data_IF_987146375313
#
_entry.id   IF_987146375313
#
_cell.length_a   1.000
_cell.length_b   1.000
_cell.length_c   1.000
_cell.angle_alpha   90.00
_cell.angle_beta   90.00
_cell.angle_gamma   90.00
#
_symmetry.space_group_name_H-M   'P 1'
#
loop_
_entity.id
_entity.type
_entity.pdbx_description
1 polymer ?
#
# COMPACT_ATOMS: atom_id res chain seq x y z
N UNK A 1 26.57 -19.70 -0.52
CA UNK A 1 25.13 -19.49 -0.19
C UNK A 1 24.15 -19.22 -1.26
N UNK A 2 23.63 -20.37 -1.73
CA UNK A 2 22.28 -20.74 -2.75
C UNK A 2 21.61 -19.23 -2.14
N UNK A 3 20.96 -18.17 -3.06
CA UNK A 3 20.38 -17.38 -2.26
C UNK A 3 19.38 -18.01 -2.90
N UNK A 4 17.90 -17.85 -2.27
CA UNK A 4 16.57 -18.18 -2.03
C UNK A 4 15.81 -17.35 -3.22
N UNK A 5 15.49 -18.17 -4.37
CA UNK A 5 14.72 -17.27 -5.39
C UNK A 5 13.46 -17.05 -4.44
N UNK A 6 13.79 -15.46 -5.49
CA UNK A 6 12.34 -14.20 -5.18
C UNK A 6 11.67 -14.85 -6.12
N UNK A 7 10.62 -15.00 -6.37
CA UNK A 7 9.45 -15.35 -7.69
C UNK A 7 8.27 -14.18 -7.33
N UNK A 8 8.16 -13.71 -8.29
CA UNK A 8 7.32 -12.23 -8.84
C UNK A 8 6.32 -12.96 -9.65
N UNK A 9 5.26 -13.44 -9.30
CA UNK A 9 4.14 -13.78 -10.38
C UNK A 9 3.16 -12.20 -10.71
N UNK A 10 3.58 -11.47 -12.01
CA UNK A 10 3.20 -10.29 -12.27
C UNK A 10 2.26 -10.96 -13.50
N UNK A 11 0.78 -10.43 -12.80
CA UNK A 11 -0.47 -11.42 -13.70
C UNK A 11 -1.59 -10.66 -13.60
N UNK A 12 -2.42 -10.08 -14.46
CA UNK A 12 -3.67 -9.36 -14.66
C UNK A 12 -4.59 -9.19 -13.02
N UNK A 13 -5.00 -7.98 -12.26
CA UNK A 13 -6.49 -8.04 -11.53
C UNK A 13 -7.38 -8.82 -11.80
N UNK A 14 -8.18 -10.05 -11.17
CA UNK A 14 -9.11 -10.61 -11.00
C UNK A 14 -8.52 -11.76 -11.87
N UNK A 15 -7.60 -11.84 -12.55
CA UNK A 15 -7.10 -12.67 -13.35
C UNK A 15 -7.11 -14.46 -12.16
N UNK A 16 -7.33 -14.39 -11.32
CA UNK A 16 -7.56 -15.89 -10.05
C UNK A 16 -6.46 -15.68 -9.13
N UNK A 17 -4.93 -15.04 -9.78
CA UNK A 17 -4.34 -15.00 -8.51
C UNK A 17 -4.67 -15.94 -6.98
N UNK A 18 -5.37 -14.72 -6.57
CA UNK A 18 -5.33 -15.83 -4.56
C UNK A 18 -6.41 -16.95 -5.19
N UNK A 19 -6.87 -17.65 -5.54
CA UNK A 19 -7.79 -18.74 -5.83
C UNK A 19 -6.29 -19.62 -6.94
N UNK A 20 -6.32 -19.51 -7.36
CA UNK A 20 -4.58 -20.31 -8.10
C UNK A 20 -3.56 -20.43 -7.16
N UNK A 21 -3.53 -19.82 -6.29
CA UNK A 21 -2.69 -19.99 -4.50
C UNK A 21 -3.24 -20.71 -3.66
N UNK A 22 -4.97 -20.59 -3.48
CA UNK A 22 -5.52 -21.33 -2.64
C UNK A 22 -5.53 -22.58 -2.90
N UNK A 23 -5.74 -23.41 -4.09
CA UNK A 23 -5.89 -24.23 -4.98
C UNK A 23 -4.49 -25.33 -4.86
N UNK A 24 -3.71 -24.34 -5.12
CA UNK A 24 -2.25 -24.98 -5.25
C UNK A 24 -1.57 -25.24 -3.55
N UNK A 25 -1.62 -25.10 -2.61
CA UNK A 25 -1.14 -25.60 -1.51
C UNK A 25 -1.06 -27.07 -1.11
N UNK A 26 -0.20 -27.47 -1.06
CA UNK A 26 0.02 -29.00 -0.59
C UNK A 26 0.27 -29.24 1.23
N UNK A 27 -0.17 -30.60 0.98
CA UNK A 27 -0.20 -30.78 2.85
C UNK A 27 1.22 -31.32 3.50
N UNK A 28 2.57 -31.30 2.56
CA UNK A 28 4.16 -31.42 2.49
C UNK A 28 5.02 -30.42 3.16
N UNK A 29 4.52 -29.36 2.97
CA UNK A 29 5.06 -27.87 3.08
C UNK A 29 4.64 -27.09 3.80
N UNK A 30 5.35 -26.27 4.19
CA UNK A 30 4.60 -25.32 5.32
C UNK A 30 4.65 -23.70 4.72
N UNK A 31 3.51 -23.13 4.81
CA UNK A 31 3.24 -21.81 4.37
C UNK A 31 3.42 -20.92 5.38
N UNK A 32 3.81 -19.03 5.16
CA UNK A 32 3.44 -18.42 5.41
C UNK A 32 2.89 -17.58 4.81
N UNK A 33 1.68 -17.39 4.30
CA UNK A 33 0.65 -16.32 3.88
C UNK A 33 0.88 -14.95 4.27
N UNK A 34 1.02 -13.95 3.69
CA UNK A 34 1.07 -12.62 3.90
C UNK A 34 0.12 -11.52 2.95
N UNK A 35 -1.28 -11.11 3.42
CA UNK A 35 -2.51 -10.35 2.52
C UNK A 35 -2.54 -9.00 3.36
N UNK A 36 -3.23 -7.91 2.33
CA UNK A 36 -3.45 -7.09 2.96
C UNK A 36 -4.31 -6.71 4.01
N UNK A 37 -5.46 -7.14 4.70
CA UNK A 37 -6.72 -7.08 4.85
C UNK A 37 -6.86 -7.90 5.35
N UNK A 38 -7.73 -8.40 6.53
CA UNK A 38 -8.16 -9.39 7.56
C UNK A 38 -9.32 -10.20 6.66
N UNK A 39 -10.10 -9.60 5.95
CA UNK A 39 -11.22 -10.29 5.35
C UNK A 39 -10.54 -11.24 3.94
N UNK A 40 -8.86 -10.97 3.82
CA UNK A 40 -8.48 -11.84 2.96
C UNK A 40 -7.68 -13.14 3.34
N UNK A 41 -7.39 -12.85 4.96
CA UNK A 41 -6.80 -13.51 5.53
C UNK A 41 -8.34 -15.19 5.87
N UNK A 42 -9.46 -14.00 6.57
CA UNK A 42 -10.95 -15.29 6.22
C UNK A 42 -10.83 -15.80 5.06
N UNK A 43 -10.67 -15.75 3.89
CA UNK A 43 -11.03 -16.28 2.73
C UNK A 43 -9.84 -16.92 2.47
N UNK A 44 -8.73 -16.99 2.78
CA UNK A 44 -8.00 -18.15 2.57
C UNK A 44 -8.23 -19.33 3.26
N UNK A 45 -8.04 -19.11 4.94
CA UNK A 45 -8.86 -19.69 5.94
C UNK A 45 -9.95 -20.95 5.32
N UNK A 46 -11.07 -20.11 5.23
CA UNK A 46 -12.39 -20.95 4.45
C UNK A 46 -12.28 -21.43 3.33
N UNK A 47 -11.41 -20.80 2.54
CA UNK A 47 -11.40 -21.73 0.86
C UNK A 47 -10.05 -22.89 0.57
N UNK A 48 -9.11 -22.96 1.94
CA UNK A 48 -8.18 -24.21 2.01
C UNK A 48 -8.60 -25.32 2.17
N UNK A 49 -9.41 -26.17 1.87
CA UNK A 49 -9.71 -27.23 2.50
C UNK A 49 -9.26 -28.09 2.38
N UNK A 50 -7.94 -28.50 2.25
CA UNK A 50 -7.10 -29.62 2.12
C UNK A 50 -6.37 -29.32 2.99
N UNK A 51 -5.48 -27.79 2.78
CA UNK A 51 -4.67 -27.85 3.91
C UNK A 51 -4.94 -26.59 4.84
N UNK A 52 -5.14 -26.84 5.97
CA UNK A 52 -5.72 -25.55 7.50
C UNK A 52 -4.17 -24.65 7.64
N UNK A 53 -4.80 -23.96 7.64
CA UNK A 53 -4.77 -22.61 8.33
C UNK A 53 -5.19 -21.41 9.03
N UNK A 54 -3.84 -20.80 9.96
CA UNK A 54 -3.95 -20.76 11.33
C UNK A 54 -3.46 -18.77 11.25
N UNK A 55 -4.86 -18.13 11.36
CA UNK A 55 -4.59 -16.88 11.94
C UNK A 55 -3.83 -16.48 13.47
N UNK A 56 -2.70 -16.23 13.67
CA UNK A 56 -2.46 -15.20 14.80
C UNK A 56 -3.12 -14.44 15.54
N UNK A 57 -3.57 -15.30 16.82
CA UNK A 57 -4.52 -13.80 17.47
C UNK A 57 -3.61 -13.62 19.05
N UNK A 58 -4.54 -12.59 19.27
CA UNK A 58 -3.66 -12.60 21.02
C UNK A 58 -4.59 -13.57 21.99
N UNK A 59 -5.65 -13.83 21.73
CA UNK A 59 -6.42 -14.58 22.69
C UNK A 59 -6.35 -16.39 22.32
N UNK A 60 -5.24 -16.92 21.90
CA UNK A 60 -4.72 -18.12 21.40
C UNK A 60 -3.98 -18.61 22.29
N UNK A 61 -3.08 -17.80 23.22
CA UNK A 61 -2.16 -18.10 24.06
C UNK A 61 -2.32 -17.18 25.47
N UNK A 62 -1.52 -18.06 26.53
CA UNK A 62 -1.48 -17.68 27.37
C UNK A 62 -0.58 -16.08 28.07
N UNK A 63 0.26 -15.98 26.90
CA UNK A 63 0.58 -14.28 27.25
C UNK A 63 -0.19 -13.45 26.55
N UNK A 64 -1.32 -13.34 25.86
CA UNK A 64 -2.19 -12.71 25.38
C UNK A 64 -1.68 -11.66 24.45
N UNK A 65 -0.76 -12.35 23.67
CA UNK A 65 -0.42 -11.89 22.52
C UNK A 65 0.19 -12.06 21.07
N UNK A 66 0.01 -11.27 19.79
CA UNK A 66 -0.26 -11.84 18.61
C UNK A 66 1.39 -12.42 18.31
N UNK A 67 2.12 -11.86 19.01
CA UNK A 67 3.70 -12.40 18.89
C UNK A 67 4.15 -13.49 19.56
N UNK A 68 3.38 -14.61 20.64
CA UNK A 68 3.16 -15.22 21.21
C UNK A 68 2.85 -16.58 20.19
N UNK A 69 1.70 -15.99 19.80
CA UNK A 69 0.64 -16.92 18.72
C UNK A 69 1.28 -17.03 17.54
N UNK A 70 2.17 -16.29 17.51
CA UNK A 70 2.74 -16.30 15.79
C UNK A 70 4.16 -17.34 16.00
N UNK A 71 5.21 -17.34 17.13
CA UNK A 71 6.18 -17.77 17.61
C UNK A 71 5.49 -19.47 17.88
N UNK A 72 4.64 -19.46 18.96
CA UNK A 72 4.17 -20.83 18.73
C UNK A 72 3.43 -21.84 17.62
N UNK A 73 2.20 -21.05 16.42
CA UNK A 73 2.28 -21.73 15.41
C UNK A 73 3.48 -22.16 14.46
N UNK A 74 4.47 -21.15 14.42
CA UNK A 74 6.01 -21.64 13.61
C UNK A 74 6.58 -22.73 14.33
N UNK A 75 6.88 -22.83 15.68
CA UNK A 75 7.18 -24.13 16.27
C UNK A 75 6.69 -25.10 16.14
N UNK A 76 5.37 -25.12 16.01
CA UNK A 76 4.28 -26.51 15.57
C UNK A 76 4.36 -27.02 14.01
N UNK A 77 4.92 -25.71 13.74
CA UNK A 77 5.17 -25.92 12.12
C UNK A 77 3.67 -25.82 11.42
N UNK A 78 2.88 -25.08 11.89
CA UNK A 78 1.21 -24.96 11.18
C UNK A 78 1.96 -24.05 10.18
N UNK A 79 0.74 -24.03 9.60
CA UNK A 79 0.29 -22.63 7.86
C UNK A 79 -0.24 -22.05 8.54
N UNK A 80 0.33 -20.60 8.19
CA UNK A 80 0.20 -20.00 8.92
C UNK A 80 -0.48 -18.35 7.92
N UNK A 81 -1.84 -17.64 8.56
CA UNK A 81 -2.15 -16.68 7.36
C UNK A 81 -2.32 -15.42 8.23
N UNK A 82 -1.37 -14.25 7.67
CA UNK A 82 -1.69 -12.89 8.36
C UNK A 82 -1.17 -11.57 7.30
N UNK A 83 -1.62 -10.66 8.66
CA UNK A 83 -1.42 -9.20 6.92
C UNK A 83 -0.25 -8.72 7.21
N UNK A 84 0.56 -7.64 6.80
CA UNK A 84 1.37 -7.01 6.86
C UNK A 84 1.40 -6.59 7.95
N UNK A 85 0.75 -6.10 9.00
CA UNK A 85 1.16 -5.30 10.51
C UNK A 85 1.95 -6.64 10.91
N UNK A 86 1.86 -7.99 10.96
CA UNK A 86 3.19 -8.46 11.55
C UNK A 86 4.34 -8.44 11.22
N UNK A 87 4.47 -7.51 9.89
CA UNK A 87 6.51 -7.76 9.34
C UNK A 87 7.49 -7.34 10.79
N UNK A 88 7.28 -6.66 11.02
CA UNK A 88 8.05 -6.39 12.59
C UNK A 88 8.24 -7.86 13.50
N UNK A 89 7.04 -8.02 13.94
CA UNK A 89 6.94 -9.47 14.71
C UNK A 89 7.81 -10.59 14.40
N UNK A 90 7.63 -10.53 12.98
CA UNK A 90 8.01 -11.37 11.81
C UNK A 90 9.82 -11.66 11.88
N UNK A 91 10.47 -10.49 12.20
CA UNK A 91 12.05 -10.47 12.14
C UNK A 91 12.82 -10.86 13.10
N UNK A 92 12.48 -11.41 14.74
CA UNK A 92 13.18 -11.89 15.40
C UNK A 92 12.75 -13.46 15.27
N UNK A 93 11.85 -14.02 14.57
CA UNK A 93 11.41 -15.14 14.46
C UNK A 93 12.53 -15.58 13.28
N UNK A 94 12.04 -14.50 12.22
CA UNK A 94 13.01 -14.75 10.82
C UNK A 94 14.41 -15.53 11.42
N UNK A 95 14.71 -14.27 12.35
CA UNK A 95 16.53 -14.30 12.56
C UNK A 95 16.87 -15.67 13.29
N UNK A 96 15.88 -16.06 14.10
CA UNK A 96 15.58 -17.40 14.77
C UNK A 96 16.07 -19.02 14.09
N UNK A 97 15.62 -18.63 12.93
CA UNK A 97 15.82 -19.53 12.09
C UNK A 97 14.19 -20.36 11.87
N UNK A 98 12.71 -19.84 12.79
CA UNK A 98 11.94 -20.56 12.54
C UNK A 98 10.89 -20.61 10.91
N UNK A 99 11.61 -19.71 10.23
CA UNK A 99 10.76 -19.96 8.66
C UNK A 99 11.56 -20.53 8.00
N UNK A 100 12.95 -21.17 8.13
CA UNK A 100 13.78 -21.79 7.11
C UNK A 100 13.30 -22.85 5.89
N UNK A 101 12.08 -23.68 6.93
CA UNK A 101 11.51 -24.37 6.24
C UNK A 101 10.19 -23.88 5.55
N UNK A 102 9.44 -22.70 5.56
CA UNK A 102 8.33 -21.90 5.11
C UNK A 102 8.64 -21.34 3.73
N UNK A 103 7.58 -21.76 2.71
CA UNK A 103 7.02 -21.21 1.11
C UNK A 103 6.31 -19.94 1.86
N UNK A 104 7.33 -18.90 1.85
CA UNK A 104 6.46 -17.28 2.11
C UNK A 104 5.91 -16.50 0.78
N UNK A 105 4.63 -16.84 1.07
CA UNK A 105 3.73 -15.99 -0.07
C UNK A 105 3.32 -14.51 0.38
N UNK A 106 3.29 -13.55 -0.83
CA UNK A 106 2.68 -12.30 -0.09
C UNK A 106 1.50 -11.86 -1.59
N UNK A 107 0.43 -12.03 -1.33
CA UNK A 107 -0.52 -11.94 -2.00
C UNK A 107 -0.67 -10.02 -1.92
N UNK A 108 -0.64 -9.68 -3.28
CA UNK A 108 -0.71 -8.10 -3.25
C UNK A 108 0.98 -7.82 -2.98
N UNK A 109 1.71 -6.46 -3.84
CA UNK A 109 2.59 -6.31 -3.62
C UNK A 109 2.77 -5.33 -1.63
N UNK A 110 3.25 -6.12 -1.09
CA UNK A 110 3.88 -5.05 0.59
C UNK A 110 4.23 -4.01 0.14
N UNK A 111 3.58 -2.87 0.89
CA UNK A 111 3.92 -1.59 1.46
C UNK A 111 5.18 -1.90 2.52
N UNK A 112 6.40 -1.98 1.18
CA UNK A 112 7.82 -2.40 1.43
C UNK A 112 9.02 -1.21 2.36
N UNK A 113 8.54 0.07 2.00
CA UNK A 113 8.97 1.64 2.49
C UNK A 113 7.85 2.51 2.88
N UNK A 114 8.05 3.16 4.00
CA UNK A 114 7.17 3.90 4.53
C UNK A 114 7.77 5.12 4.73
N UNK A 115 7.34 6.60 4.79
CA UNK A 115 7.84 7.35 5.71
C UNK A 115 7.16 7.38 7.14
N UNK A 116 7.93 7.70 8.19
CA UNK A 116 7.59 7.09 9.47
C UNK A 116 7.14 8.84 9.88
N UNK A 117 7.95 9.12 9.71
CA UNK A 117 8.52 10.82 10.57
C UNK A 117 9.03 12.01 9.68
N UNK A 118 8.73 13.20 9.05
CA UNK A 118 9.78 14.18 8.88
C UNK A 118 10.16 14.91 10.12
N UNK A 119 11.23 15.18 10.20
CA UNK A 119 11.86 16.28 11.01
C UNK A 119 12.60 17.32 10.90
N UNK A 120 13.01 18.28 11.28
CA UNK A 120 13.93 19.31 10.94
C UNK A 120 15.29 18.57 11.55
N UNK A 121 16.36 19.00 10.33
CA UNK A 121 17.58 18.89 10.70
C UNK A 121 18.17 18.79 12.32
N UNK A 122 17.64 20.41 12.53
CA UNK A 122 18.40 20.65 14.27
C UNK A 122 17.20 19.94 15.20
N UNK A 123 16.01 19.32 14.83
CA UNK A 123 15.28 18.76 16.00
C UNK A 123 16.22 16.72 15.45
N UNK A 124 16.42 16.57 14.18
CA UNK A 124 17.44 15.18 14.70
C UNK A 124 18.25 15.02 15.24
N UNK A 125 19.49 16.27 15.54
CA UNK A 125 20.85 16.76 15.67
C UNK A 125 20.29 16.99 17.18
N UNK A 126 19.81 17.47 17.91
CA UNK A 126 20.04 17.97 19.35
C UNK A 126 18.94 16.93 19.94
N UNK A 127 17.38 16.18 19.28
CA UNK A 127 16.96 16.02 20.00
C UNK A 127 16.93 13.83 20.25
N UNK A 128 17.21 13.88 19.00
CA UNK A 128 17.98 12.24 18.94
C UNK A 128 19.19 11.99 19.01
N UNK A 129 20.00 12.73 18.02
CA UNK A 129 21.59 12.52 18.54
C UNK A 129 22.59 12.81 19.24
N UNK A 130 21.97 13.85 18.86
CA UNK A 130 23.24 14.61 20.38
C UNK A 130 22.87 14.30 21.87
N UNK A 131 21.55 14.05 21.71
CA UNK A 131 21.17 13.64 23.50
C UNK A 131 21.58 11.84 23.44
N UNK A 132 21.73 11.68 22.74
CA UNK A 132 21.87 9.80 22.58
C UNK A 132 20.76 8.72 22.97
N UNK A 133 19.87 9.29 22.25
CA UNK A 133 18.70 8.40 21.71
C UNK A 133 18.89 7.11 20.62
N UNK A 134 19.54 7.71 19.83
CA UNK A 134 19.52 6.84 18.90
C UNK A 134 21.39 7.18 17.76
N UNK A 135 21.97 6.16 17.22
CA UNK A 135 23.07 6.19 16.86
C UNK A 135 22.65 5.96 14.94
N UNK A 136 23.24 6.14 13.92
CA UNK A 136 22.96 6.62 12.64
C UNK A 136 23.99 5.80 12.28
N UNK A 137 24.05 4.48 11.53
CA UNK A 137 24.94 3.80 10.27
C UNK A 137 25.00 5.40 8.87
N UNK A 138 26.69 5.54 8.95
CA UNK A 138 27.23 6.37 8.43
C UNK A 138 26.68 6.06 6.62
N UNK A 139 27.10 4.51 6.71
CA UNK A 139 26.75 4.03 4.84
C UNK A 139 25.42 3.87 4.61
N UNK A 140 24.56 3.16 5.66
CA UNK A 140 23.54 2.71 5.03
C UNK A 140 22.38 3.96 5.53
N UNK A 141 22.43 4.59 6.78
CA UNK A 141 21.55 5.15 6.96
C UNK A 141 20.37 4.78 7.78
N UNK A 142 20.73 3.40 8.34
CA UNK A 142 20.37 2.92 9.71
C UNK A 142 19.85 3.08 10.62
N UNK A 143 19.11 2.89 11.93
CA UNK A 143 19.04 3.76 12.95
C UNK A 143 19.06 2.80 14.19
N UNK A 144 19.90 2.77 14.65
CA UNK A 144 19.54 1.92 15.66
C UNK A 144 19.13 2.49 16.69
N UNK A 145 18.31 2.10 18.01
CA UNK A 145 18.27 2.91 19.46
C UNK A 145 19.26 2.73 20.83
N UNK A 146 19.41 3.54 21.52
CA UNK A 146 20.29 3.53 22.46
C UNK A 146 19.34 3.20 23.61
N UNK A 147 20.63 1.84 24.85
CA UNK A 147 19.80 1.53 25.83
C UNK A 147 19.17 2.71 26.54
N UNK A 148 20.12 3.85 26.43
CA UNK A 148 19.02 5.16 27.09
C UNK A 148 17.69 5.12 26.74
N UNK A 149 17.53 5.59 25.37
CA UNK A 149 16.11 5.39 24.63
C UNK A 149 15.27 4.32 25.49
N UNK A 150 15.23 3.25 25.43
CA UNK A 150 14.45 1.97 25.26
C UNK A 150 14.32 2.06 26.90
N UNK A 151 15.44 2.50 27.96
CA UNK A 151 15.31 2.90 29.34
C UNK A 151 14.43 3.63 30.07
N UNK A 152 14.27 5.01 29.00
CA UNK A 152 13.50 6.26 29.51
C UNK A 152 12.24 6.45 28.17
N UNK A 153 11.85 5.08 27.76
CA UNK A 153 10.62 5.27 26.52
C UNK A 153 9.54 5.98 27.06
N UNK A 154 9.15 5.97 27.98
CA UNK A 154 7.72 6.38 28.85
C UNK A 154 7.67 7.87 28.77
N UNK A 155 9.09 8.07 30.08
CA UNK A 155 9.14 9.59 30.28
C UNK A 155 9.41 10.02 28.85
N UNK A 156 9.81 9.77 27.38
CA UNK A 156 10.52 10.70 26.67
C UNK A 156 9.07 10.29 25.62
N UNK A 157 8.39 10.25 25.89
CA UNK A 157 6.86 9.53 24.82
C UNK A 157 6.35 10.48 24.03
N UNK A 158 5.89 11.84 25.18
CA UNK A 158 5.75 12.79 24.64
C UNK A 158 6.66 14.09 23.27
N UNK A 159 7.67 13.81 23.87
CA UNK A 159 8.80 14.06 22.35
C UNK A 159 9.51 13.07 21.23
N UNK A 160 9.65 12.22 22.10
CA UNK A 160 10.09 11.14 21.03
C UNK A 160 9.27 10.27 20.74
N UNK A 161 8.86 9.82 19.23
CA UNK A 161 7.90 8.95 18.62
C UNK A 161 8.09 7.70 19.04
N UNK A 162 7.22 7.14 19.99
CA UNK A 162 7.02 5.24 20.34
C UNK A 162 7.19 4.47 18.66
N UNK A 163 6.41 4.99 18.20
CA UNK A 163 6.79 4.42 16.45
C UNK A 163 7.78 4.60 15.92
N UNK A 164 8.93 5.61 15.87
CA UNK A 164 10.43 5.53 15.33
C UNK A 164 10.97 4.58 16.13
N UNK A 165 10.90 4.69 17.80
CA UNK A 165 11.76 3.26 18.46
C UNK A 165 11.34 2.05 18.45
N UNK A 166 9.70 1.74 17.97
CA UNK A 166 9.62 0.40 17.81
C UNK A 166 10.45 0.22 16.31
N UNK A 167 10.31 0.76 14.80
CA UNK A 167 10.74 0.68 13.96
C UNK A 167 12.26 0.66 14.12
N UNK A 168 13.25 1.26 14.87
CA UNK A 168 14.68 1.27 15.23
C UNK A 168 14.89 -0.69 16.03
N UNK A 169 13.75 -0.51 16.87
CA UNK A 169 14.29 -2.02 17.69
C UNK A 169 13.84 -3.62 17.30
N UNK A 170 13.30 -2.82 15.92
CA UNK A 170 12.78 -4.15 14.68
C UNK A 170 14.23 -4.13 13.79
N UNK A 171 14.91 -3.23 13.56
CA UNK A 171 15.69 -2.93 12.79
C UNK A 171 15.25 -2.55 11.21
N UNK A 172 14.24 -1.91 11.24
CA UNK A 172 13.49 -1.66 10.16
C UNK A 172 13.40 0.20 9.72
N UNK A 173 14.40 0.37 10.64
CA UNK A 173 14.61 2.52 10.58
C UNK A 173 15.84 2.66 9.84
N UNK A 174 15.37 3.61 9.12
CA UNK A 174 16.23 4.48 8.36
C UNK A 174 16.12 5.79 8.36
N UNK A 175 17.57 6.73 8.31
CA UNK A 175 17.18 8.12 8.26
C UNK A 175 17.39 8.55 6.71
N UNK A 176 16.73 9.31 6.01
CA UNK A 176 17.72 9.55 4.95
C UNK A 176 17.20 11.32 5.06
N UNK A 177 18.33 12.24 4.59
CA UNK A 177 19.04 13.36 4.62
C UNK A 177 18.82 14.17 5.88
N UNK A 178 19.16 13.63 6.61
CA UNK A 178 18.99 13.97 7.88
C UNK A 178 17.95 14.61 8.31
N UNK A 179 16.87 13.96 8.20
CA UNK A 179 14.81 14.67 8.01
C UNK A 179 13.82 13.61 7.91
N UNK A 180 14.07 12.83 7.05
CA UNK A 180 12.82 11.69 6.96
C UNK A 180 13.63 10.38 7.57
N UNK A 181 12.78 9.96 8.97
CA UNK A 181 12.87 8.42 9.10
C UNK A 181 11.42 7.86 8.16
N UNK A 182 12.57 6.82 7.84
CA UNK A 182 11.63 6.11 6.52
C UNK A 182 11.87 3.99 7.38
N UNK A 183 10.79 3.82 7.79
CA UNK A 183 10.85 2.34 7.73
C UNK A 183 11.05 1.69 5.97
N UNK A 184 11.88 0.44 6.81
CA UNK A 184 11.50 -0.49 5.26
C UNK A 184 11.62 -2.12 5.82
N UNK A 185 10.87 -3.20 4.92
CA UNK A 185 10.69 -3.92 5.45
C UNK A 185 12.28 -4.59 5.58
N UNK A 186 12.07 -5.49 6.58
CA UNK A 186 14.13 -5.99 6.79
C UNK A 186 14.42 -6.90 5.68
N UNK A 187 15.23 -7.28 5.21
CA UNK A 187 16.26 -7.90 4.27
C UNK A 187 15.99 -9.39 4.93
N UNK A 188 16.19 -9.47 6.46
CA UNK A 188 16.16 -10.78 6.64
C UNK A 188 14.60 -11.52 6.23
N UNK A 189 13.52 -10.74 6.30
CA UNK A 189 12.23 -11.83 5.86
C UNK A 189 12.29 -11.89 4.31
N UNK A 190 13.08 -11.31 3.94
CA UNK A 190 13.16 -11.79 1.88
C UNK A 190 13.79 -13.22 1.46
N UNK A 191 14.27 -13.43 2.99
CA UNK A 191 15.38 -14.23 2.23
C UNK A 191 15.36 -15.35 3.50
N UNK A 192 14.72 -15.47 4.73
CA UNK A 192 14.16 -16.25 5.79
C UNK A 192 13.83 -17.59 5.34
N UNK A 193 12.90 -17.54 3.95
CA UNK A 193 11.80 -18.44 4.15
C UNK A 193 12.83 -19.96 3.14
N UNK A 194 12.15 -21.14 2.48
CA UNK A 194 12.48 -21.74 1.85
C UNK A 194 12.55 -20.88 0.45
N UNK A 195 11.03 -20.52 0.29
CA UNK A 195 11.17 -19.87 -1.16
C UNK A 195 10.27 -18.77 -0.68
N UNK A 196 10.48 -16.96 -1.38
CA UNK A 196 9.60 -16.27 -1.63
C UNK A 196 9.20 -15.82 -2.84
N UNK A 197 7.58 -15.60 -2.19
CA UNK A 197 6.66 -15.91 -4.03
C UNK A 197 5.63 -14.58 -3.65
N UNK A 198 5.86 -13.75 -4.33
CA UNK A 198 5.00 -12.29 -4.32
C UNK A 198 3.99 -12.17 -5.88
N UNK A 199 2.73 -12.07 -5.37
CA UNK A 199 1.58 -12.03 -6.62
C UNK A 199 1.03 -10.61 -6.63
N UNK A 200 1.44 -10.00 -7.56
CA UNK A 200 0.73 -8.68 -8.07
C UNK A 200 0.55 -8.75 -9.56
N UNK A 201 0.18 -7.15 -9.99
CA UNK A 201 -0.19 -6.61 -11.21
C UNK A 201 1.09 -5.47 -11.12
N UNK A 202 1.71 -5.07 -12.46
CA UNK A 202 2.79 -4.36 -12.85
C UNK A 202 3.92 -4.03 -11.92
N UNK A 203 4.57 -5.29 -11.54
CA UNK A 203 5.60 -5.30 -10.58
C UNK A 203 6.17 -4.03 -10.30
N UNK A 204 7.20 -4.24 -11.60
CA UNK A 204 7.94 -2.75 -12.43
C UNK A 204 7.76 -1.22 -11.68
N UNK A 205 6.57 -1.13 -11.52
CA UNK A 205 5.90 0.49 -10.59
C UNK A 205 6.06 0.23 -9.73
N UNK A 206 6.55 -1.16 -9.00
CA UNK A 206 5.98 -1.30 -7.47
C UNK A 206 7.30 -0.62 -6.81
N UNK A 207 7.28 -0.16 -5.37
CA UNK A 207 8.16 0.08 -4.61
C UNK A 207 8.47 -0.99 -4.26
N UNK A 208 8.24 -2.28 -4.12
CA UNK A 208 9.14 -3.57 -4.06
C UNK A 208 10.08 -3.95 -4.84
N UNK A 209 9.75 -3.83 -6.03
CA UNK A 209 10.31 -4.18 -7.26
C UNK A 209 12.17 -3.45 -7.09
N UNK A 210 11.88 -1.66 -7.10
CA UNK A 210 12.82 -0.76 -6.49
C UNK A 210 13.73 -0.98 -5.11
N UNK A 211 12.47 -1.80 -4.26
CA UNK A 211 13.38 -2.19 -2.73
C UNK A 211 14.35 -3.25 -3.38
N UNK A 212 14.33 -4.17 -3.80
CA UNK A 212 15.02 -5.35 -4.19
C UNK A 212 16.47 -5.04 -5.16
N UNK A 213 15.76 -4.11 -5.76
CA UNK A 213 17.08 -3.74 -6.28
C UNK A 213 17.98 -3.21 -6.10
N UNK A 214 17.71 -1.87 -4.73
CA UNK A 214 18.43 -1.49 -4.02
C UNK A 214 19.18 -2.23 -3.05
N UNK A 215 18.43 -2.98 -2.41
CA UNK A 215 18.98 -4.17 -1.92
C UNK A 215 20.21 -5.28 -2.11
N UNK A 216 20.14 -5.39 -3.54
CA UNK A 216 21.27 -6.14 -4.86
C UNK A 216 20.51 -7.51 -4.78
N UNK A 217 19.12 -7.78 -4.12
CA UNK A 217 18.57 -9.15 -4.44
C UNK A 217 18.04 -9.69 -5.96
N UNK A 218 18.36 -10.36 -6.46
CA UNK A 218 18.12 -11.28 -7.73
C UNK A 218 16.87 -11.87 -7.04
N UNK A 219 15.51 -11.59 -8.33
CA UNK A 219 14.74 -11.90 -8.50
C UNK A 219 13.62 -12.48 -10.23
N UNK A 220 13.21 -13.15 -10.12
CA UNK A 220 12.26 -13.80 -11.24
C UNK A 220 10.98 -13.27 -11.71
N UNK A 221 10.59 -12.64 -12.60
CA UNK A 221 9.59 -11.97 -12.99
C UNK A 221 8.46 -12.69 -13.82
N UNK A 222 7.81 -13.52 -13.90
CA UNK A 222 7.12 -14.51 -14.29
C UNK A 222 5.65 -13.20 -14.45
N UNK A 223 5.89 -13.27 -16.11
CA UNK A 223 4.48 -12.43 -16.43
C UNK A 223 4.20 -13.59 -17.61
N UNK A 224 2.37 -12.71 -17.99
CA UNK A 224 2.04 -13.50 -18.90
C UNK A 224 1.41 -12.81 -19.97
N UNK A 225 2.06 -12.39 -21.12
CA UNK A 225 1.97 -11.29 -22.02
C UNK A 225 0.64 -11.42 -23.19
N UNK A 226 0.30 -12.71 -22.90
CA UNK A 226 -0.77 -13.06 -23.66
C UNK A 226 -2.30 -12.25 -22.66
N UNK A 227 -2.56 -12.62 -21.62
CA UNK A 227 -3.30 -12.42 -20.31
C UNK A 227 -3.51 -11.36 -20.30
N UNK A 228 -1.63 -10.53 -19.95
CA UNK A 228 -1.90 -8.86 -20.18
C UNK A 228 -3.05 -8.34 -21.17
N UNK A 229 -2.51 -8.88 -22.65
CA UNK A 229 -3.26 -7.73 -23.85
C UNK A 229 -4.28 -8.08 -23.59
N UNK A 230 -5.13 -9.65 -23.16
CA UNK A 230 -6.59 -9.81 -23.10
C UNK A 230 -7.39 -9.03 -21.98
N UNK A 231 -6.24 -8.70 -20.99
CA UNK A 231 -6.74 -7.88 -20.23
C UNK A 231 -7.09 -6.52 -20.65
N UNK A 232 -6.21 -5.61 -21.36
CA UNK A 232 -6.06 -4.39 -21.78
C UNK A 232 -7.20 -4.30 -22.59
N UNK A 233 -7.58 -5.29 -23.71
CA UNK A 233 -8.65 -5.20 -24.56
C UNK A 233 -10.02 -5.57 -23.87
N UNK A 234 -10.34 -6.10 -22.86
CA UNK A 234 -11.17 -6.36 -22.17
C UNK A 234 -11.54 -4.98 -21.26
N UNK A 235 -10.27 -4.10 -20.53
CA UNK A 235 -10.47 -3.13 -20.21
C UNK A 235 -10.83 -2.03 -20.70
N UNK A 236 -10.03 -1.69 -22.13
CA UNK A 236 -10.79 -0.96 -23.18
C UNK A 236 -12.31 -0.95 -23.51
N UNK A 237 -12.81 -2.07 -23.54
CA UNK A 237 -14.36 -2.41 -23.74
C UNK A 237 -15.15 -1.65 -23.05
N UNK A 238 -14.70 -2.10 -21.33
CA UNK A 238 -15.32 -1.60 -20.20
C UNK A 238 -15.41 -0.32 -19.63
N UNK A 239 -13.90 0.17 -20.44
CA UNK A 239 -13.39 1.83 -19.42
C UNK A 239 -13.84 2.87 -20.72
N UNK A 240 -14.43 3.69 -19.93
CA UNK A 240 -15.16 4.60 -20.26
C UNK A 240 -14.28 6.17 -19.65
N UNK A 241 -13.04 6.40 -20.73
CA UNK A 241 -12.30 7.22 -19.74
C UNK A 241 -13.47 9.19 -20.04
N UNK A 242 -13.05 9.64 -18.90
CA UNK A 242 -13.81 11.57 -19.36
C UNK A 242 -12.94 12.13 -18.39
N UNK A 243 -12.84 13.92 -18.96
CA UNK A 243 -12.47 14.68 -18.10
C UNK A 243 -13.46 15.51 -17.24
N UNK A 244 -13.00 16.07 -16.48
CA UNK A 244 -13.83 16.89 -15.87
C UNK A 244 -13.14 18.73 -16.52
N UNK A 245 -13.64 18.83 -17.47
CA UNK A 245 -12.60 20.20 -18.09
C UNK A 245 -12.43 21.45 -17.16
N UNK A 246 -13.17 21.74 -16.39
CA UNK A 246 -13.36 22.56 -15.25
C UNK A 246 -12.05 22.61 -14.44
N UNK A 247 -11.56 21.59 -14.18
CA UNK A 247 -10.17 20.96 -13.46
C UNK A 247 -9.02 20.85 -14.08
N UNK A 248 -8.87 20.95 -15.08
CA UNK A 248 -7.82 20.78 -15.81
C UNK A 248 -6.70 21.51 -15.90
N UNK A 249 -6.70 22.46 -15.16
CA UNK A 249 -5.50 23.34 -15.21
C UNK A 249 -5.43 23.24 -13.39
N UNK A 250 -5.88 22.44 -12.59
CA UNK A 250 -5.94 22.47 -10.82
C UNK A 250 -5.34 21.41 -11.05
N UNK A 251 -3.94 21.76 -9.79
CA UNK A 251 -3.34 20.09 -9.47
C UNK A 251 -3.67 19.62 -8.01
N UNK A 252 -3.40 18.32 -8.27
CA UNK A 252 -4.07 17.66 -7.64
C UNK A 252 -3.05 16.54 -7.30
N UNK A 253 -1.59 16.77 -6.81
CA UNK A 253 -0.52 16.26 -6.26
C UNK A 253 -1.42 16.36 -4.59
N UNK A 254 -0.43 15.23 -3.95
CA UNK A 254 -1.02 15.17 -2.41
C UNK A 254 -0.75 16.81 -1.48
N UNK A 255 0.12 17.11 -2.30
CA UNK A 255 1.02 18.50 -1.10
C UNK A 255 0.16 19.77 -1.55
N UNK A 256 -0.46 19.61 -3.17
CA UNK A 256 -0.89 20.66 -3.82
C UNK A 256 -2.55 20.65 -3.26
N UNK A 257 -2.67 19.15 -3.14
CA UNK A 257 -4.12 19.39 -2.39
C UNK A 257 -4.22 20.33 -0.70
N UNK A 258 -2.94 19.61 -0.08
CA UNK A 258 -2.74 20.15 1.19
C UNK A 258 -2.54 21.32 1.34
N UNK A 259 -2.32 22.18 0.50
CA UNK A 259 -1.81 23.56 0.63
C UNK A 259 -3.84 23.91 -0.04
N UNK A 260 -3.81 23.45 -1.29
CA UNK A 260 -5.30 24.23 -1.84
C UNK A 260 -6.46 24.00 -0.89
N UNK A 261 -6.58 23.06 0.17
CA UNK A 261 -7.32 22.73 0.97
C UNK A 261 -6.96 24.54 2.09
N UNK A 262 -6.57 25.10 1.96
CA UNK A 262 -6.55 26.32 2.79
C UNK A 262 -6.86 27.35 1.78
N UNK A 263 -6.94 27.20 0.71
CA UNK A 263 -7.52 28.27 -0.23
C UNK A 263 -9.20 28.04 -0.59
N UNK A 264 -10.10 29.13 0.06
CA UNK A 264 -11.56 28.80 -0.27
C UNK A 264 -11.74 29.03 -2.08
N UNK A 265 -10.61 29.83 -2.55
CA UNK A 265 -11.15 29.42 -4.01
C UNK A 265 -10.79 28.17 -4.80
N UNK A 266 -9.89 27.59 -4.51
CA UNK A 266 -9.57 26.25 -4.81
C UNK A 266 -10.70 25.16 -4.63
N UNK A 267 -11.06 25.21 -3.15
CA UNK A 267 -11.69 24.07 -2.52
C UNK A 267 -13.34 24.86 -3.49
N UNK A 268 -13.93 25.49 -3.63
CA UNK A 268 -14.94 26.17 -4.14
C UNK A 268 -14.68 25.72 -5.91
N UNK A 269 -13.60 25.96 -6.16
CA UNK A 269 -13.33 25.59 -7.48
C UNK A 269 -13.49 23.94 -7.86
N UNK A 270 -12.87 23.35 -6.89
CA UNK A 270 -13.40 21.62 -7.12
C UNK A 270 -14.64 21.12 -6.34
N UNK A 271 -15.40 22.05 -5.43
CA UNK A 271 -16.32 21.57 -5.27
C UNK A 271 -17.86 21.56 -6.29
N UNK A 272 -17.79 23.31 -6.77
CA UNK A 272 -18.68 23.88 -7.34
C UNK A 272 -18.03 22.74 -8.83
N UNK A 273 -17.12 22.20 -9.11
CA UNK A 273 -17.09 21.71 -10.23
C UNK A 273 -17.71 20.13 -10.47
N UNK A 274 -17.07 19.67 -9.35
CA UNK A 274 -18.21 18.25 -8.86
C UNK A 274 -19.70 18.26 -9.14
N UNK A 275 -19.96 19.47 -7.81
CA UNK A 275 -22.00 19.71 -7.99
C UNK A 275 -21.90 19.96 -9.78
N UNK A 276 -21.56 20.26 -10.58
CA UNK A 276 -21.78 20.54 -11.75
C UNK A 276 -21.67 19.02 -12.49
N UNK A 277 -21.00 18.65 -12.63
CA UNK A 277 -20.81 17.17 -12.90
C UNK A 277 -21.79 16.31 -12.42
N UNK A 278 -21.94 16.19 -10.57
CA UNK A 278 -22.91 15.79 -10.29
C UNK A 278 -24.53 15.94 -11.06
N UNK A 279 -24.56 17.13 -11.54
CA UNK A 279 -26.11 18.21 -12.07
C UNK A 279 -26.12 17.99 -13.41
N UNK A 280 -25.31 17.65 -14.04
CA UNK A 280 -25.18 17.37 -15.90
C UNK A 280 -24.83 16.21 -16.10
N UNK A 281 -24.08 15.34 -15.45
CA UNK A 281 -24.50 14.40 -16.44
C UNK A 281 -24.05 13.03 -15.10
N UNK A 282 -24.17 13.05 -13.94
CA UNK A 282 -24.39 11.71 -12.97
C UNK A 282 -25.65 12.43 -12.27
N UNK A 283 -26.91 13.00 -13.00
CA UNK A 283 -27.57 12.89 -12.32
C UNK A 283 -28.96 11.48 -11.77
N UNK A 284 -28.74 10.60 -12.74
CA UNK A 284 -29.83 9.33 -12.84
C UNK A 284 -28.44 8.59 -12.11
N UNK A 285 -27.21 8.65 -11.57
CA UNK A 285 -26.38 7.93 -10.85
C UNK A 285 -26.76 7.78 -9.51
N UNK A 286 -27.17 6.55 -8.82
CA UNK A 286 -27.02 6.62 -7.02
C UNK A 286 -25.72 7.47 -6.71
N UNK A 287 -25.33 8.36 -6.14
CA UNK A 287 -24.06 8.56 -5.15
C UNK A 287 -22.91 7.08 -4.23
N UNK A 288 -24.41 6.28 -3.98
CA UNK A 288 -23.06 5.34 -3.63
C UNK A 288 -22.44 4.18 -4.37
N UNK A 289 -23.12 4.77 -5.20
CA UNK A 289 -22.84 3.89 -6.90
C UNK A 289 -21.33 4.75 -7.86
N UNK A 290 -20.80 5.56 -6.80
CA UNK A 290 -19.49 6.43 -6.93
C UNK A 290 -18.69 6.38 -6.11
N UNK A 291 -17.26 5.74 -6.70
CA UNK A 291 -15.85 5.67 -6.02
C UNK A 291 -15.65 7.11 -6.81
N UNK A 292 -14.84 7.85 -5.49
CA UNK A 292 -14.05 8.95 -5.20
C UNK A 292 -12.49 8.62 -4.92
N UNK A 293 -11.46 9.28 -5.28
CA UNK A 293 -10.46 9.34 -4.17
C UNK A 293 -9.83 10.96 -4.59
N UNK A 294 -9.23 11.41 -3.40
CA UNK A 294 -8.69 12.41 -3.03
C UNK A 294 -8.19 12.44 -2.19
N UNK A 295 -7.47 13.39 -1.62
CA UNK A 295 -6.63 13.95 0.00
C UNK A 295 -7.20 13.36 1.02
N UNK A 296 -7.50 12.72 1.85
CA UNK A 296 -8.65 12.03 3.30
C UNK A 296 -9.34 13.49 3.57
N UNK A 297 -8.66 14.20 4.02
CA UNK A 297 -8.97 15.57 5.08
C UNK A 297 -9.73 16.17 3.81
N UNK A 298 -9.36 16.44 2.79
CA UNK A 298 -10.22 17.33 1.53
C UNK A 298 -11.59 16.35 1.39
N UNK A 299 -11.87 15.56 1.77
CA UNK A 299 -13.04 14.57 1.58
C UNK A 299 -13.60 14.23 2.66
N UNK A 300 -13.04 14.10 3.85
CA UNK A 300 -13.39 13.50 4.92
C UNK A 300 -13.09 14.65 6.34
N UNK A 301 -13.16 14.68 6.78
CA UNK A 301 -12.75 15.70 7.92
C UNK A 301 -12.94 15.08 9.35
N UNK A 302 -12.22 15.28 10.03
CA UNK A 302 -12.16 14.79 11.59
C UNK A 302 -13.32 15.77 12.19
N UNK A 303 -14.16 15.30 12.64
CA UNK A 303 -14.73 16.36 13.66
C UNK A 303 -14.38 15.98 15.00
N UNK A 304 -15.14 14.97 15.57
CA UNK A 304 -14.61 14.80 17.14
C UNK A 304 -14.24 12.86 16.87
N UNK A 305 -13.82 12.64 18.51
CA UNK A 305 -13.67 10.70 18.38
C UNK A 305 -13.95 9.88 17.33
N UNK A 306 -15.55 9.72 17.31
CA UNK A 306 -16.26 8.99 16.63
C UNK A 306 -17.03 9.12 15.22
N UNK A 307 -17.07 10.85 15.18
CA UNK A 307 -17.45 11.77 13.93
C UNK A 307 -17.38 12.10 12.94
N UNK A 308 -17.67 12.04 11.64
CA UNK A 308 -16.18 12.43 10.38
C UNK A 308 -17.26 13.32 9.51
N UNK A 309 -17.16 14.37 9.57
CA UNK A 309 -17.95 15.83 8.75
C UNK A 309 -17.06 15.72 7.16
N UNK A 310 -18.23 16.27 6.44
CA UNK A 310 -17.69 16.23 4.92
C UNK A 310 -16.63 17.51 5.35
N UNK A 311 -15.78 16.71 4.40
CA UNK A 311 -14.85 18.04 3.85
C UNK A 311 -14.92 19.02 2.88
N UNK A 312 -13.86 19.86 2.25
CA UNK A 312 -14.13 20.62 1.21
C UNK A 312 -14.44 20.19 -0.10
N UNK A 313 -13.81 19.42 -0.80
CA UNK A 313 -14.10 18.84 -1.92
C UNK A 313 -15.68 18.07 -1.96
N UNK A 314 -16.21 17.48 -0.52
CA UNK A 314 -17.06 16.97 -0.37
C UNK A 314 -18.76 17.47 -0.38
N UNK A 315 -18.48 19.03 0.62
CA UNK A 315 -18.78 19.44 1.19
C UNK A 315 -19.77 20.92 -0.58
N UNK A 316 -20.49 20.86 -0.71
CA UNK A 316 -21.66 21.27 -1.47
C UNK A 316 -21.20 20.72 -2.70
N UNK A 317 -20.71 19.86 -2.86
CA UNK A 317 -20.29 18.61 -4.56
C UNK A 317 -21.59 18.08 -4.80
N UNK A 318 -23.01 18.17 -3.90
CA UNK A 318 -23.93 16.89 -3.94
C UNK A 318 -23.16 15.35 -4.01
N UNK A 319 -21.57 15.15 -3.72
CA UNK A 319 -21.46 13.91 -3.94
C UNK A 319 -21.26 13.31 -2.62
N UNK A 320 -21.81 13.88 -0.82
CA UNK A 320 -21.46 13.38 0.07
C UNK A 320 -21.39 12.42 0.34
N UNK A 321 -22.41 11.22 -0.18
CA UNK A 321 -23.02 9.85 0.00
C UNK A 321 -21.87 8.96 -0.93
N UNK A 322 -21.02 9.74 -1.74
CA UNK A 322 -20.29 8.81 -2.37
C UNK A 322 -18.87 7.77 -1.75
N UNK A 323 -18.61 6.82 -2.17
CA UNK A 323 -18.05 6.03 -1.48
C UNK A 323 -16.27 6.72 -1.11
N UNK A 324 -15.58 7.21 -0.82
CA UNK A 324 -14.15 7.61 -1.04
C UNK A 324 -13.23 6.29 -0.31
N UNK A 325 -12.14 6.26 -1.32
CA UNK A 325 -11.34 5.56 -0.76
C UNK A 325 -9.90 5.71 -0.85
N UNK A 326 -8.57 6.08 -0.04
CA UNK A 326 -7.67 6.21 -0.67
C UNK A 326 -7.18 5.77 -2.22
N UNK A 327 -6.51 6.33 -2.63
CA UNK A 327 -5.76 5.86 -4.03
C UNK A 327 -5.07 4.37 -4.28
N UNK A 328 -4.30 4.13 -3.15
CA UNK A 328 -3.43 3.04 -2.41
C UNK A 328 -4.23 1.76 -2.07
N UNK A 329 -5.41 1.73 -2.17
CA UNK A 329 -6.22 0.91 -1.30
C UNK A 329 -6.24 -0.22 -2.03
N UNK A 330 -5.77 -1.57 -1.29
CA UNK A 330 -5.68 -2.41 -2.37
C UNK A 330 -6.38 -3.84 -1.70
N UNK A 331 -7.01 -4.89 -2.11
CA UNK A 331 -7.30 -6.03 -1.55
C UNK A 331 -9.13 -6.02 -1.19
N UNK A 332 -9.59 -5.56 -1.95
CA UNK A 332 -10.82 -5.19 -0.92
C UNK A 332 -12.07 -5.28 -2.12
N UNK A 333 -13.22 -5.85 -2.40
CA UNK A 333 -14.64 -6.05 -3.16
C UNK A 333 -15.75 -5.36 -2.72
N UNK A 334 -15.47 -4.36 -1.70
CA UNK A 334 -16.81 -3.86 -1.30
C UNK A 334 -17.16 -2.49 -1.69
N UNK A 335 -16.70 -2.30 -3.23
CA UNK A 335 -16.78 -1.12 -4.08
C UNK A 335 -17.21 -1.85 -5.79
N UNK A 336 -16.87 -3.47 -5.59
CA UNK A 336 -17.17 -4.21 -6.55
C UNK A 336 -19.25 -3.60 -7.40
N UNK A 337 -19.24 -3.00 -6.92
CA UNK A 337 -21.22 -2.28 -7.19
C UNK A 337 -20.67 -0.77 -8.27
N UNK A 338 -19.81 -0.42 -7.34
CA UNK A 338 -19.44 1.25 -8.26
C UNK A 338 -19.53 1.19 -9.76
N UNK A 339 -19.96 2.02 -10.34
CA UNK A 339 -20.42 2.10 -11.83
C UNK A 339 -19.96 3.13 -12.59
N UNK A 340 -19.21 4.64 -11.61
CA UNK A 340 -18.62 5.58 -11.99
C UNK A 340 -17.20 6.12 -10.89
N UNK A 341 -16.58 6.20 -11.40
CA UNK A 341 -14.64 6.66 -10.58
C UNK A 341 -14.44 8.43 -10.96
N UNK A 342 -13.72 8.95 -9.94
CA UNK A 342 -13.61 9.95 -10.54
C UNK A 342 -12.36 9.91 -9.13
N UNK A 343 -11.05 10.38 -9.44
CA UNK A 343 -9.91 10.08 -9.77
C UNK A 343 -8.92 11.51 -8.99
N UNK A 344 -9.48 12.17 -8.43
CA UNK A 344 -8.75 13.93 -7.88
C UNK A 344 -7.47 13.41 -7.41
N UNK A 345 -6.30 12.80 -8.17
CA UNK A 345 -4.96 13.05 -8.11
C UNK A 345 -4.22 13.45 -9.26
N UNK A 346 -3.12 13.80 -8.53
CA UNK A 346 -1.57 13.81 -9.61
C UNK A 346 -0.57 12.56 -9.07
N UNK A 347 -0.69 11.40 -9.20
CA UNK A 347 0.05 10.21 -8.45
C UNK A 347 1.25 10.74 -8.82
N UNK A 348 2.38 10.64 -7.23
CA UNK A 348 3.75 10.67 -7.09
C UNK A 348 4.57 9.84 -6.15
N UNK A 349 5.11 9.16 -6.42
CA UNK A 349 5.71 8.64 -5.23
C UNK A 349 6.64 9.53 -4.25
N UNK A 350 6.58 8.71 -2.99
CA UNK A 350 7.06 10.19 -1.68
C UNK A 350 8.57 10.43 -2.48
N UNK A 351 9.13 11.74 -2.24
CA UNK A 351 10.21 11.75 -2.86
C UNK A 351 11.51 11.59 -1.70
N UNK A 352 11.43 11.61 -0.89
CA UNK A 352 12.39 11.05 0.14
C UNK A 352 12.55 9.32 -0.18
N UNK A 353 11.33 8.58 -0.40
CA UNK A 353 11.69 7.08 -0.46
C UNK A 353 12.39 7.21 -1.69
N UNK A 354 12.05 7.31 -3.01
CA UNK A 354 12.49 7.76 -4.27
C UNK A 354 13.71 7.68 -4.04
N UNK A 355 14.20 8.94 -3.44
CA UNK A 355 15.73 9.32 -3.03
C UNK A 355 16.66 7.87 -2.06
N UNK A 356 15.78 7.22 -1.27
CA UNK A 356 16.56 6.30 -0.65
C UNK A 356 16.60 5.26 -1.34
N UNK A 357 15.37 4.73 -2.08
CA UNK A 357 15.21 3.58 -3.11
C UNK A 357 16.67 3.64 -4.15
N UNK A 358 17.02 5.10 -4.55
CA UNK A 358 18.01 5.44 -5.21
C UNK A 358 17.56 5.49 -7.14
N UNK A 359 16.08 5.76 -7.35
CA UNK A 359 15.74 5.98 -8.16
C UNK A 359 14.34 6.93 -8.12
N UNK A 360 14.76 7.85 -8.37
CA UNK A 360 13.56 9.54 -8.53
C UNK A 360 13.58 9.74 -9.94
N UNK A 361 13.57 9.08 -10.80
CA UNK A 361 12.89 8.86 -12.15
C UNK A 361 11.88 9.42 -12.55
N UNK A 362 11.64 10.19 -14.06
CA UNK A 362 10.29 10.20 -14.30
C UNK A 362 9.46 9.22 -14.77
N UNK A 363 10.11 8.06 -15.31
CA UNK A 363 10.12 6.75 -15.65
C UNK A 363 9.52 5.86 -14.84
N UNK A 364 9.93 5.79 -13.77
CA UNK A 364 9.76 5.27 -12.43
C UNK A 364 8.65 6.19 -11.86
N UNK A 365 8.21 6.98 -11.45
CA UNK A 365 7.22 7.60 -10.83
C UNK A 365 5.75 7.76 -11.61
N UNK A 366 6.27 7.75 -13.16
CA UNK A 366 4.81 7.28 -14.16
C UNK A 366 4.36 6.19 -13.93
N UNK A 367 5.52 4.84 -13.93
CA UNK A 367 5.23 3.40 -13.50
C UNK A 367 4.69 3.07 -12.14
N UNK A 368 4.80 4.10 -11.19
CA UNK A 368 4.52 4.27 -9.47
C UNK A 368 2.80 4.80 -10.03
N UNK A 369 2.87 5.41 -10.69
CA UNK A 369 1.23 6.30 -10.71
C UNK A 369 0.11 5.33 -11.66
N UNK A 370 0.50 4.90 -13.03
CA UNK A 370 -0.23 3.96 -13.57
C UNK A 370 -0.21 2.42 -12.63
N UNK A 371 0.86 2.00 -11.88
CA UNK A 371 0.36 0.94 -11.33
C UNK A 371 -0.57 1.13 -9.79
N UNK A 372 -0.60 2.04 -9.13
CA UNK A 372 -1.55 2.66 -8.12
C UNK A 372 -3.06 2.77 -8.70
N UNK A 373 -3.41 3.62 -9.77
CA UNK A 373 -4.00 4.02 -10.55
C UNK A 373 -5.28 2.80 -11.23
N UNK A 374 -4.46 1.78 -12.03
CA UNK A 374 -4.99 0.78 -12.05
C UNK A 374 -5.43 -0.18 -10.90
N UNK A 375 -4.72 -0.53 -9.93
CA UNK A 375 -5.04 -0.99 -8.27
C UNK A 375 -6.64 -0.45 -7.98
N UNK A 376 -6.77 0.88 -7.95
CA UNK A 376 -8.05 1.63 -7.37
C UNK A 376 -8.83 1.08 -8.21
N UNK A 377 -8.60 1.20 -10.16
CA UNK A 377 -9.94 1.00 -10.80
C UNK A 377 -10.16 -0.18 -10.47
N UNK A 378 -9.64 -1.10 -10.35
CA UNK A 378 -10.60 -2.44 -10.28
C UNK A 378 -10.85 -2.55 -8.73
N UNK A 379 -10.84 -1.71 -8.26
CA UNK A 379 -11.81 -1.57 -7.02
C UNK A 379 -13.61 -1.71 -7.34
N UNK A 380 -13.22 -1.15 -8.46
CA UNK A 380 -15.28 -0.82 -9.41
C UNK A 380 -15.31 -2.29 -9.83
N UNK A 381 -16.89 -2.40 -10.55
CA UNK A 381 -17.72 -3.20 -11.54
C UNK A 381 -16.89 -3.33 -12.12
N UNK A 382 -16.03 -2.76 -12.75
CA UNK A 382 -15.02 -3.62 -13.89
C UNK A 382 -14.53 -4.69 -13.82
N UNK A 383 -14.14 -5.07 -12.07
CA UNK A 383 -13.47 -6.23 -11.69
C UNK A 383 -14.72 -7.54 -11.98
N UNK A 384 -15.69 -7.36 -12.09
CA UNK A 384 -16.78 -8.34 -12.39
C UNK A 384 -17.02 -7.95 -13.66
N UNK A 385 -16.34 -7.29 -14.69
CA UNK A 385 -16.37 -7.58 -16.08
C UNK A 385 -17.87 -6.66 -17.05
N UNK A 386 -17.94 -5.51 -15.94
CA UNK A 386 -18.94 -4.44 -16.32
C UNK A 386 -18.79 -3.12 -16.68
N UNK A 387 -19.06 -2.55 -17.19
CA UNK A 387 -18.26 -0.94 -17.84
C UNK A 387 -18.62 -0.07 -17.16
N UNK A 388 -18.02 1.03 -16.90
CA UNK A 388 -17.50 1.79 -15.75
C UNK A 388 -17.28 3.31 -16.82
N UNK A 389 -17.26 4.05 -15.59
CA UNK A 389 -16.96 5.85 -16.35
C UNK A 389 -16.38 6.25 -15.48
N UNK A 390 -14.77 6.33 -16.04
CA UNK A 390 -13.52 6.85 -15.48
C UNK A 390 -13.53 8.38 -15.46
N UNK A 391 -13.84 9.42 -14.23
CA UNK A 391 -13.06 11.01 -14.61
C UNK A 391 -12.09 10.98 -14.20
N UNK A 392 -11.11 11.43 -15.04
CA UNK A 392 -9.21 11.67 -14.71
C UNK A 392 -9.07 13.09 -14.95
N UNK A 393 -8.98 14.28 -14.03
CA UNK A 393 -9.10 15.27 -14.41
C UNK A 393 -7.51 16.22 -14.79
N UNK A 394 -6.71 15.40 -13.82
CA UNK A 394 -5.25 15.03 -14.06
C UNK A 394 -4.60 14.66 -15.93
N UNK A 395 -4.54 15.21 -16.75
CA UNK A 395 -4.09 15.36 -17.64
C UNK A 395 -2.47 14.46 -17.79
N UNK A 396 -1.71 14.58 -16.92
CA UNK A 396 -1.09 13.51 -16.94
C UNK A 396 -0.96 12.15 -16.80
N UNK A 397 -2.11 11.79 -15.44
CA UNK A 397 -2.41 10.44 -15.17
C UNK A 397 -3.72 10.01 -16.42
N UNK A 398 -4.78 10.68 -16.70
CA UNK A 398 -5.36 10.21 -18.29
C UNK A 398 -4.45 10.11 -19.19
N UNK A 399 -3.32 10.66 -19.85
CA UNK A 399 -2.34 10.26 -20.94
C UNK A 399 -1.37 8.98 -20.13
N UNK A 400 -0.80 8.42 -18.92
CA UNK A 400 -0.70 7.55 -18.80
C UNK A 400 -1.50 6.42 -18.55
N UNK A 401 -2.78 6.45 -18.48
CA UNK A 401 -3.70 5.26 -18.25
C UNK A 401 -4.56 5.07 -19.75
N UNK A 402 -4.67 6.14 -20.61
CA UNK A 402 -4.89 5.94 -21.89
C UNK A 402 -3.89 4.80 -22.90
N UNK A 403 -2.88 6.12 -22.80
CA UNK A 403 -1.46 5.07 -23.30
C UNK A 403 -1.15 3.57 -22.75
N UNK A 404 -1.71 3.06 -21.63
CA UNK A 404 -1.43 1.58 -21.31
C UNK A 404 -3.04 1.12 -22.01
N UNK A 405 -4.01 1.57 -21.93
CA UNK A 405 -5.16 1.31 -22.27
C UNK A 405 -5.24 0.56 -23.92
N UNK A 406 -4.78 2.15 -24.36
CA UNK A 406 -4.61 1.83 -25.97
C UNK A 406 -3.31 1.60 -26.67
N UNK A 407 -2.35 1.86 -25.89
CA UNK A 407 -1.35 1.43 -26.69
C UNK A 407 -0.75 0.24 -26.60
N UNK A 408 -0.37 -0.25 -27.91
CA UNK A 408 0.03 -1.28 -28.35
C UNK A 408 1.33 -2.22 -27.58
#
# INVERSE_FOLDING_TARGET
>A
MTTTPIKIIDKPCGSGKTTAMINNFNNQDKYLVIVPLLSEVDRIVEGSKEVEFVQPHANDNNAGTKYASLEEHLIFGRNIVSTHKMYESIVPLAKAGLLSDYHIIIDKVPDVVQAIAKKSKTSIDEFYIDTGFIEVDEGGGLVSPTQKWIESKNEVSDTLSPKILSAAMSGCLYLQDRQMFIWALPEVILKAGLSLTVLTYKAEGSLFVAYLRKLGLSFQLENDASMDNQFREKAAELIAIKDIQALKDEKFSHNAQQQGCKSASYCKKVSGSLKNLRGRKLRDVNAKDILITCMKEAWLKPANDNNVKLGPFAKDSRLGEANWIPNTTRGTNNFAHCSHLIYLYDQHPHPFITRWLGDSSREFADAYALTELIQWVWRSRVRRGQPITLYLPSLRMRMLFEIWLYGN
#
